data_IF_660906460156
#
_entry.id   IF_660906460156
#
_cell.length_a   1.000
_cell.length_b   1.000
_cell.length_c   1.000
_cell.angle_alpha   90.00
_cell.angle_beta   90.00
_cell.angle_gamma   90.00
#
_symmetry.space_group_name_H-M   'P 1'
#
loop_
_entity.id
_entity.type
_entity.pdbx_description
1 polymer ?
#
# COMPACT_ATOMS: atom_id res chain seq x y z
N UNK A 1 15.49 -87.96 36.29
CA UNK A 1 14.17 -87.17 37.40
C UNK A 1 14.90 -85.76 37.44
N UNK A 2 14.36 -84.82 37.67
CA UNK A 2 14.38 -83.30 38.08
C UNK A 2 14.59 -82.83 37.29
N UNK A 3 13.26 -81.34 36.65
CA UNK A 3 14.04 -80.29 36.11
C UNK A 3 14.81 -79.50 36.72
N UNK A 4 15.50 -78.75 35.86
CA UNK A 4 15.94 -77.54 36.80
C UNK A 4 15.86 -76.24 35.06
N UNK A 5 15.33 -75.05 35.06
CA UNK A 5 15.18 -74.12 34.34
C UNK A 5 16.73 -73.68 34.84
N UNK A 6 17.39 -73.44 33.46
CA UNK A 6 18.55 -72.23 33.66
C UNK A 6 18.63 -71.29 32.84
N UNK A 7 18.39 -69.88 32.77
CA UNK A 7 18.69 -68.82 32.01
C UNK A 7 19.37 -68.88 30.90
N UNK A 8 18.42 -68.60 29.65
CA UNK A 8 19.49 -68.27 28.37
C UNK A 8 19.77 -66.76 28.55
N UNK A 9 20.71 -66.00 28.25
CA UNK A 9 20.85 -64.71 28.50
C UNK A 9 21.18 -64.57 26.43
N UNK A 10 20.19 -63.48 26.18
CA UNK A 10 20.68 -63.38 24.69
C UNK A 10 21.23 -61.98 24.50
N UNK A 11 22.52 -61.72 24.59
CA UNK A 11 23.24 -60.30 24.39
C UNK A 11 23.28 -60.26 22.79
N UNK A 12 23.08 -58.84 22.32
CA UNK A 12 23.01 -58.45 21.28
C UNK A 12 22.22 -59.30 19.85
N UNK A 13 21.26 -58.23 18.94
CA UNK A 13 21.28 -58.09 17.75
C UNK A 13 20.24 -56.76 17.86
N UNK A 14 20.69 -55.38 17.83
CA UNK A 14 20.36 -54.13 17.30
C UNK A 14 19.07 -54.31 16.51
N UNK A 15 18.13 -53.56 16.66
CA UNK A 15 17.46 -52.69 15.33
C UNK A 15 16.44 -51.67 15.94
N UNK A 16 17.23 -50.48 16.02
CA UNK A 16 16.64 -49.18 16.34
C UNK A 16 15.79 -48.75 15.66
N UNK A 17 14.29 -48.75 15.83
CA UNK A 17 13.69 -47.56 15.29
C UNK A 17 12.87 -46.73 16.43
N UNK A 18 13.45 -45.89 16.42
CA UNK A 18 13.35 -44.19 17.12
C UNK A 18 12.63 -43.96 15.92
N UNK A 19 10.76 -43.52 16.35
CA UNK A 19 9.99 -43.13 15.74
C UNK A 19 10.15 -41.48 16.32
N UNK A 20 11.17 -40.89 15.91
CA UNK A 20 11.15 -39.45 15.99
C UNK A 20 9.85 -38.78 15.60
N UNK A 21 9.02 -38.56 16.09
CA UNK A 21 7.56 -37.33 16.00
C UNK A 21 8.80 -35.64 15.60
N UNK A 22 9.00 -35.76 14.30
CA UNK A 22 9.81 -34.33 13.95
C UNK A 22 7.76 -33.57 13.75
N UNK A 23 7.52 -33.42 14.72
CA UNK A 23 6.65 -32.10 14.55
C UNK A 23 7.39 -31.24 13.78
N UNK A 24 7.13 -31.22 12.37
CA UNK A 24 7.28 -30.20 11.56
C UNK A 24 6.70 -29.05 11.60
N UNK A 25 6.60 -28.03 12.65
CA UNK A 25 6.34 -26.67 12.51
C UNK A 25 6.44 -26.29 11.10
N UNK A 26 6.33 -26.57 10.69
CA UNK A 26 5.85 -25.28 9.17
C UNK A 26 5.50 -23.95 9.53
N UNK A 27 6.87 -23.31 10.10
CA UNK A 27 6.92 -22.18 9.52
C UNK A 27 6.34 -21.56 8.26
N UNK A 28 4.95 -21.30 8.95
CA UNK A 28 3.91 -21.05 7.44
C UNK A 28 4.80 -19.27 7.40
N UNK A 29 5.22 -19.67 6.21
CA UNK A 29 5.97 -18.38 5.39
C UNK A 29 4.94 -17.37 5.54
N UNK A 30 3.88 -16.96 6.21
CA UNK A 30 2.96 -16.25 5.55
C UNK A 30 3.05 -15.02 4.47
N UNK A 31 2.80 -15.03 3.66
CA UNK A 31 3.18 -13.90 2.89
C UNK A 31 3.03 -12.46 3.37
N UNK A 32 3.67 -11.42 3.36
CA UNK A 32 3.36 -9.73 4.17
C UNK A 32 2.41 -9.15 3.78
N UNK A 33 2.13 -8.55 5.03
CA UNK A 33 0.98 -7.63 5.00
C UNK A 33 1.09 -6.42 3.40
N UNK A 34 0.31 -6.86 2.26
CA UNK A 34 0.14 -6.02 1.41
C UNK A 34 -0.06 -4.92 1.44
N UNK A 35 -0.02 -3.55 0.97
CA UNK A 35 -0.37 -2.53 0.95
C UNK A 35 -0.15 -1.37 -0.56
N UNK A 36 -1.63 -1.19 -0.92
CA UNK A 36 -1.43 -0.44 -1.99
C UNK A 36 -0.79 1.14 -2.03
N UNK A 37 -0.46 1.79 -2.73
CA UNK A 37 0.07 3.00 -3.06
C UNK A 37 -0.95 3.30 -4.16
N UNK A 38 -2.20 3.90 -3.89
CA UNK A 38 -2.59 4.88 -5.42
C UNK A 38 -1.91 6.23 -5.51
N UNK A 39 -1.15 6.86 -6.54
CA UNK A 39 -0.60 8.42 -6.56
C UNK A 39 -1.56 8.44 -7.80
N UNK A 40 -0.51 10.29 -7.89
CA UNK A 40 -1.67 10.92 -8.99
C UNK A 40 -1.52 10.59 -10.55
N UNK A 41 -0.34 9.58 -10.68
CA UNK A 41 0.38 9.44 -11.75
C UNK A 41 0.07 7.87 -12.23
N UNK A 42 -0.28 6.97 -11.70
CA UNK A 42 -0.42 5.86 -11.01
C UNK A 42 -0.49 5.20 -9.85
N UNK A 43 -0.63 3.77 -9.78
CA UNK A 43 -0.59 2.72 -8.65
C UNK A 43 0.64 1.68 -8.72
N UNK A 44 1.35 1.75 -7.42
CA UNK A 44 1.96 0.49 -6.88
C UNK A 44 1.52 -0.15 -5.43
N UNK A 45 2.18 -1.10 -5.47
CA UNK A 45 1.76 -2.02 -4.43
C UNK A 45 3.24 -2.72 -3.52
N UNK A 46 3.28 -2.68 -2.10
CA UNK A 46 4.36 -2.70 -1.95
C UNK A 46 3.66 -4.11 -0.44
N UNK A 47 4.65 -5.25 -0.50
CA UNK A 47 4.91 -6.74 0.27
C UNK A 47 5.35 -5.81 1.49
N UNK A 48 5.02 -6.04 2.52
CA UNK A 48 5.16 -5.33 4.04
C UNK A 48 6.27 -6.89 4.77
N UNK A 49 7.47 -6.27 5.12
CA UNK A 49 8.45 -7.24 6.44
C UNK A 49 8.22 -7.49 7.21
N UNK A 50 6.75 -8.18 7.39
CA UNK A 50 6.01 -8.21 9.28
C UNK A 50 6.80 -9.13 10.48
N UNK A 51 7.48 -10.09 9.58
CA UNK A 51 8.19 -10.49 10.21
C UNK A 51 10.03 -9.86 10.57
N UNK A 52 10.26 -9.19 9.32
CA UNK A 52 11.58 -8.69 10.01
C UNK A 52 11.89 -7.49 10.52
N UNK A 53 10.74 -6.24 10.65
CA UNK A 53 10.48 -5.19 11.12
C UNK A 53 9.13 -5.11 11.51
N UNK A 54 8.93 -5.87 12.40
CA UNK A 54 7.66 -5.85 12.88
C UNK A 54 7.07 -4.93 13.47
N UNK A 55 7.89 -3.65 14.52
CA UNK A 55 7.69 -2.58 14.87
C UNK A 55 7.24 -1.49 13.79
N UNK A 56 8.36 -1.69 13.02
CA UNK A 56 8.38 -0.81 11.65
C UNK A 56 6.79 -0.81 10.94
N UNK A 57 6.69 -2.05 10.55
CA UNK A 57 5.23 -3.00 9.86
C UNK A 57 4.14 -2.14 10.93
N UNK A 58 3.90 -2.36 12.20
CA UNK A 58 3.19 -1.78 12.91
C UNK A 58 2.89 -0.58 12.74
N UNK A 59 3.84 0.42 12.98
CA UNK A 59 3.84 1.64 12.61
C UNK A 59 3.48 2.31 11.62
N UNK A 60 4.05 1.90 10.79
CA UNK A 60 3.47 2.44 9.00
C UNK A 60 1.86 2.25 8.95
N UNK A 61 1.66 0.71 9.44
CA UNK A 61 -0.02 0.28 9.06
C UNK A 61 -0.85 0.90 10.21
N UNK A 62 -0.40 1.53 11.59
CA UNK A 62 -1.37 2.53 12.62
C UNK A 62 -1.46 3.59 11.51
N UNK A 63 -0.35 3.98 10.78
CA UNK A 63 -0.99 5.57 9.71
C UNK A 63 -2.23 5.18 8.54
N UNK A 64 -1.84 3.83 7.62
CA UNK A 64 -2.56 3.62 6.95
C UNK A 64 -3.94 3.29 7.49
N UNK A 65 -4.23 2.80 8.50
CA UNK A 65 -5.49 2.37 8.98
C UNK A 65 -6.32 3.05 9.76
N UNK A 66 -5.42 4.59 10.04
CA UNK A 66 -5.93 6.00 9.96
C UNK A 66 -6.49 6.77 9.20
N UNK A 67 -6.20 6.32 7.95
CA UNK A 67 -6.00 7.06 6.71
C UNK A 67 -5.42 8.47 7.15
N UNK A 68 -3.97 8.44 7.78
CA UNK A 68 -3.05 9.57 7.62
C UNK A 68 -2.35 10.09 6.38
N UNK A 69 -2.06 8.67 5.80
CA UNK A 69 -1.25 9.03 4.38
C UNK A 69 -2.29 9.15 3.23
N UNK A 70 -3.70 9.18 3.34
CA UNK A 70 -4.23 9.71 2.86
C UNK A 70 -4.59 11.32 1.98
N UNK A 71 -4.16 11.49 1.11
CA UNK A 71 -4.20 13.22 1.03
C UNK A 71 -2.94 13.57 1.15
N UNK A 72 -2.06 12.86 1.74
CA UNK A 72 -0.52 13.63 1.68
C UNK A 72 -0.10 13.32 -0.03
N UNK A 73 0.73 14.22 0.05
CA UNK A 73 1.92 14.08 -0.92
C UNK A 73 3.21 13.55 -1.27
N UNK A 74 3.92 13.06 -2.03
CA UNK A 74 5.05 12.93 -2.17
C UNK A 74 6.04 14.36 -2.46
N UNK A 75 7.14 14.47 -1.25
CA UNK A 75 7.64 15.78 -0.46
C UNK A 75 8.87 15.87 -1.21
N UNK A 76 9.77 14.82 -1.87
CA UNK A 76 11.10 14.95 -2.04
C UNK A 76 10.75 13.64 -3.11
N UNK A 77 11.08 13.53 -4.03
CA UNK A 77 12.27 12.69 -5.27
C UNK A 77 13.75 13.43 -5.42
N UNK A 78 14.23 12.19 -5.36
CA UNK A 78 15.78 12.47 -5.70
C UNK A 78 16.24 11.47 -6.78
N UNK A 79 16.69 12.05 -7.91
CA UNK A 79 17.10 10.89 -9.05
C UNK A 79 18.27 10.25 -8.34
N UNK A 80 18.60 8.99 -8.84
CA UNK A 80 19.61 7.95 -8.61
C UNK A 80 19.68 7.57 -7.38
N UNK A 81 18.22 8.05 -6.16
CA UNK A 81 18.52 7.74 -4.78
C UNK A 81 17.11 7.49 -3.84
N UNK A 82 15.69 8.30 -4.13
CA UNK A 82 14.36 7.86 -2.93
C UNK A 82 13.71 8.53 -3.79
N UNK A 83 12.77 8.15 -3.84
CA UNK A 83 11.09 8.92 -3.74
C UNK A 83 10.54 9.03 -2.27
N UNK A 84 10.48 9.99 -1.47
CA UNK A 84 10.12 10.03 0.17
C UNK A 84 8.30 10.74 0.44
N UNK A 85 7.67 9.92 0.75
CA UNK A 85 6.45 10.40 1.59
C UNK A 85 5.50 10.05 2.67
N UNK A 86 4.77 10.89 2.47
CA UNK A 86 3.92 10.34 3.75
C UNK A 86 3.86 11.39 5.36
N UNK A 87 4.83 12.59 5.01
CA UNK A 87 4.75 13.78 5.74
C UNK A 87 3.80 14.69 5.95
N UNK A 88 2.87 15.27 4.64
CA UNK A 88 2.62 16.10 4.36
C UNK A 88 1.25 16.16 3.60
N UNK A 89 0.57 16.71 4.35
CA UNK A 89 -0.65 17.15 3.96
C UNK A 89 -0.42 18.93 2.64
N UNK A 90 -1.00 19.33 1.68
CA UNK A 90 -1.34 20.51 0.93
C UNK A 90 -2.51 20.99 1.53
N UNK A 91 -2.92 22.65 2.74
CA UNK A 91 -3.46 23.41 2.67
C UNK A 91 -3.84 24.39 1.84
N UNK A 92 -4.89 24.94 1.11
CA UNK A 92 -4.74 26.16 -0.07
C UNK A 92 -4.72 27.33 1.23
N UNK A 93 -3.66 28.04 0.62
CA UNK A 93 -3.58 29.35 1.03
C UNK A 93 -2.45 29.43 2.60
N UNK A 94 -2.57 27.73 3.16
CA UNK A 94 -1.44 27.79 4.19
C UNK A 94 0.04 27.44 3.96
N UNK A 95 -0.14 26.36 2.90
CA UNK A 95 0.76 24.98 2.65
C UNK A 95 0.97 23.92 3.03
N UNK A 96 2.39 23.97 3.26
CA UNK A 96 2.48 22.27 3.83
C UNK A 96 2.14 22.21 5.48
N UNK A 97 1.31 21.24 5.99
CA UNK A 97 0.68 21.12 7.12
C UNK A 97 0.99 19.47 7.44
N UNK A 98 1.80 19.44 8.39
CA UNK A 98 2.10 18.25 9.26
C UNK A 98 0.98 16.95 9.07
N UNK A 99 1.38 15.82 8.52
CA UNK A 99 0.58 14.63 9.32
C UNK A 99 0.82 14.89 10.64
N UNK A 100 0.05 14.26 12.12
CA UNK A 100 0.60 14.23 13.10
C UNK A 100 1.36 12.89 13.40
N UNK A 101 2.38 12.95 13.91
CA UNK A 101 3.19 11.78 13.98
C UNK A 101 2.71 11.24 16.02
N UNK A 102 2.82 9.40 15.69
CA UNK A 102 3.11 8.91 16.88
C UNK A 102 4.68 9.20 17.55
N UNK A 103 4.82 8.45 18.52
CA UNK A 103 6.51 8.96 18.85
C UNK A 103 6.97 8.12 18.54
N UNK A 104 8.57 8.09 18.58
CA UNK A 104 8.94 7.54 17.20
C UNK A 104 9.25 6.19 17.54
N UNK A 105 10.02 5.43 16.57
CA UNK A 105 9.99 3.90 17.07
C UNK A 105 11.87 3.91 16.87
N UNK A 106 12.44 2.63 17.89
CA UNK A 106 13.57 1.80 17.49
C UNK A 106 13.33 1.47 16.03
N UNK A 107 15.01 1.57 15.95
CA UNK A 107 15.35 1.61 14.86
C UNK A 107 16.22 -0.06 14.58
N UNK A 108 15.07 -1.17 13.46
CA UNK A 108 15.03 -2.58 13.84
C UNK A 108 16.38 -2.52 12.39
N UNK A 109 16.90 -2.20 11.68
CA UNK A 109 17.58 -2.49 10.96
C UNK A 109 18.53 -3.96 11.41
N UNK A 110 18.14 -4.64 10.72
CA UNK A 110 18.76 -5.96 11.08
C UNK A 110 19.45 -6.76 9.36
N UNK A 111 19.94 -5.83 8.86
CA UNK A 111 20.53 -6.41 7.88
C UNK A 111 19.96 -7.15 6.39
N UNK A 112 18.60 -6.76 6.14
CA UNK A 112 18.37 -6.12 4.87
C UNK A 112 18.25 -5.00 4.38
N UNK A 113 19.41 -5.26 3.35
CA UNK A 113 19.73 -4.02 2.63
C UNK A 113 19.18 -3.09 1.81
N UNK A 114 19.49 -1.52 1.79
CA UNK A 114 18.56 -0.81 0.76
C UNK A 114 18.49 -0.61 -0.38
N UNK A 115 18.79 -1.52 -1.34
CA UNK A 115 18.64 -2.01 -2.46
C UNK A 115 17.46 -1.31 -3.18
N UNK A 116 17.61 -1.35 -4.58
CA UNK A 116 16.88 -0.59 -5.25
C UNK A 116 15.18 -1.54 -5.18
N UNK A 117 14.11 -1.04 -5.03
CA UNK A 117 12.83 -1.21 -4.72
C UNK A 117 12.13 -1.64 -3.36
N UNK A 118 13.25 -1.56 -2.28
CA UNK A 118 13.03 -1.74 -0.82
C UNK A 118 12.18 -0.30 -0.41
N UNK A 119 11.35 -0.75 0.51
CA UNK A 119 10.85 0.27 1.25
C UNK A 119 11.34 0.68 2.35
N UNK A 120 11.92 1.87 3.19
CA UNK A 120 12.66 1.73 4.46
C UNK A 120 11.85 3.00 4.88
N UNK A 121 12.26 3.38 6.36
CA UNK A 121 11.58 4.20 7.00
C UNK A 121 12.81 5.64 7.28
N UNK A 122 12.57 6.79 6.74
CA UNK A 122 13.42 7.85 6.68
C UNK A 122 13.53 8.64 8.67
N UNK A 123 14.69 8.59 9.02
CA UNK A 123 14.84 9.22 10.23
C UNK A 123 16.05 10.46 10.04
N UNK A 124 15.52 11.41 11.50
CA UNK A 124 16.53 12.60 11.31
C UNK A 124 18.71 11.85 11.06
N UNK A 125 19.24 12.70 11.01
CA UNK A 125 20.38 12.31 10.78
C UNK A 125 21.29 12.46 12.25
N UNK A 126 22.28 11.49 12.71
CA UNK A 126 22.40 11.63 14.17
C UNK A 126 21.49 10.73 15.01
N UNK A 127 20.32 11.01 14.97
CA UNK A 127 19.40 10.02 15.17
C UNK A 127 18.64 8.86 14.96
N UNK A 128 19.52 7.74 15.27
CA UNK A 128 18.50 6.42 14.48
C UNK A 128 17.01 6.38 15.03
N UNK A 129 16.88 6.36 16.43
CA UNK A 129 15.64 6.05 16.72
C UNK A 129 14.41 7.00 16.41
N UNK A 130 14.42 7.92 15.50
CA UNK A 130 13.92 9.15 15.24
C UNK A 130 12.88 8.63 14.50
N UNK A 131 12.48 7.48 13.57
CA UNK A 131 11.69 7.46 12.58
C UNK A 131 10.44 7.30 13.48
N UNK A 132 9.51 8.18 12.68
CA UNK A 132 7.84 8.20 12.58
C UNK A 132 6.94 8.11 11.56
N UNK A 133 6.08 8.94 10.50
CA UNK A 133 5.49 8.64 9.45
C UNK A 133 6.00 8.65 7.99
N UNK A 134 7.33 8.97 7.99
CA UNK A 134 7.99 9.41 7.15
C UNK A 134 8.45 8.16 6.56
N UNK A 135 8.37 7.93 5.02
CA UNK A 135 8.89 6.61 4.48
C UNK A 135 9.72 6.54 3.45
N UNK A 136 10.37 6.15 2.77
CA UNK A 136 11.09 5.96 1.24
C UNK A 136 11.49 4.98 0.75
N UNK A 137 11.16 5.22 -1.06
CA UNK A 137 10.97 4.00 -1.95
C UNK A 137 13.12 4.20 -2.44
N UNK A 138 13.52 3.37 -2.27
CA UNK A 138 15.26 3.27 -2.81
C UNK A 138 15.55 2.84 -4.62
N UNK A 139 15.62 3.74 -5.40
CA UNK A 139 15.69 4.09 -6.86
C UNK A 139 16.38 3.10 -7.24
N UNK A 140 17.56 3.46 -6.31
CA UNK A 140 19.01 2.35 -6.75
C UNK A 140 19.60 1.45 -5.28
N UNK A 141 20.66 0.72 -5.67
CA UNK A 141 21.27 0.31 -4.07
C UNK A 141 22.33 1.30 -3.82
N UNK A 142 21.15 1.47 -2.46
CA UNK A 142 21.78 3.20 -1.61
C UNK A 142 22.67 2.00 -0.63
N UNK A 143 23.20 1.21 -0.20
CA UNK A 143 24.08 1.01 0.51
C UNK A 143 24.90 1.61 1.79
N UNK A 144 25.00 3.15 1.13
CA UNK A 144 25.45 4.23 2.39
C UNK A 144 24.22 4.31 3.16
N UNK A 145 23.31 3.58 3.25
CA UNK A 145 22.18 3.60 3.74
C UNK A 145 22.05 2.22 4.80
N UNK A 146 22.89 1.40 4.67
CA UNK A 146 23.04 0.34 5.65
C UNK A 146 23.93 0.41 6.51
N UNK A 147 24.90 1.51 6.49
CA UNK A 147 25.98 1.54 7.71
C UNK A 147 25.79 3.55 8.40
N UNK A 148 24.98 4.44 7.70
CA UNK A 148 24.29 5.61 8.16
C UNK A 148 24.11 5.74 9.24
N UNK A 149 24.10 6.22 10.34
CA UNK A 149 23.70 6.45 11.84
C UNK A 149 22.79 5.14 12.24
N UNK A 150 23.38 3.72 12.47
CA UNK A 150 22.81 2.61 12.37
C UNK A 150 22.29 1.89 11.31
N UNK A 151 21.97 2.07 10.02
CA UNK A 151 21.02 1.85 9.36
C UNK A 151 19.85 2.30 9.03
N UNK A 152 19.47 1.73 8.14
CA UNK A 152 17.74 2.84 7.51
C UNK A 152 17.29 1.26 7.51
N UNK A 153 15.95 1.09 8.49
CA UNK A 153 15.11 0.22 8.34
C UNK A 153 14.61 -0.33 6.96
N UNK A 154 14.88 -0.93 6.45
CA UNK A 154 13.79 -1.60 5.00
C UNK A 154 12.44 -2.62 6.20
N UNK A 155 11.34 -2.16 5.77
CA UNK A 155 10.03 -2.95 6.26
C UNK A 155 9.38 -3.55 4.85
N UNK A 156 9.77 -2.91 3.96
CA UNK A 156 8.88 -3.37 2.78
C UNK A 156 9.75 -3.46 1.18
N UNK A 157 8.86 -3.89 0.19
CA UNK A 157 9.00 -3.98 -0.79
C UNK A 157 8.42 -4.24 -1.68
N UNK A 158 8.59 -2.92 -3.04
CA UNK A 158 7.49 -2.69 -4.16
C UNK A 158 7.55 -4.52 -4.80
N UNK A 159 6.13 -4.29 -5.61
CA UNK A 159 5.83 -5.09 -6.04
C UNK A 159 5.38 -5.50 -7.01
N UNK A 160 5.59 -6.20 -8.20
CA UNK A 160 5.54 -6.52 -9.50
C UNK A 160 5.66 -5.19 -10.37
N UNK A 161 5.41 -4.74 -11.29
CA UNK A 161 5.76 -3.36 -12.01
C UNK A 161 5.65 -2.56 -11.50
N UNK A 162 5.37 -2.20 -10.11
CA UNK A 162 5.46 -1.36 -9.23
C UNK A 162 6.29 -0.40 -9.23
N UNK A 163 7.95 -0.81 -9.65
CA UNK A 163 8.43 0.74 -9.46
C UNK A 163 8.69 1.17 -11.17
N UNK A 164 8.05 0.88 -12.27
CA UNK A 164 8.16 1.82 -12.98
C UNK A 164 7.18 3.00 -12.66
N UNK A 165 6.23 3.13 -11.83
CA UNK A 165 5.37 3.87 -11.90
C UNK A 165 6.39 4.86 -10.82
N UNK A 166 6.83 4.17 -9.70
CA UNK A 166 8.37 4.90 -8.92
C UNK A 166 8.98 5.90 -9.50
N UNK A 167 9.53 5.09 -10.85
CA UNK A 167 10.70 5.91 -11.83
C UNK A 167 9.68 6.79 -12.39
N UNK A 168 8.87 6.68 -13.03
CA UNK A 168 7.90 7.93 -13.54
C UNK A 168 7.60 9.08 -12.32
N UNK A 169 7.26 8.67 -11.37
CA UNK A 169 7.46 10.05 -9.69
C UNK A 169 8.58 10.26 -10.32
N UNK A 170 9.78 9.84 -10.35
CA UNK A 170 11.48 10.59 -10.09
C UNK A 170 11.36 11.49 -11.32
N UNK A 171 11.24 10.33 -12.47
CA UNK A 171 11.40 11.36 -13.83
C UNK A 171 10.20 12.89 -13.88
N UNK A 172 9.45 13.24 -12.96
CA UNK A 172 8.88 14.69 -13.00
C UNK A 172 9.70 15.53 -12.66
N UNK A 173 9.32 16.86 -13.41
CA UNK A 173 10.24 18.29 -12.56
C UNK A 173 9.15 18.33 -11.49
N UNK A 174 10.34 19.09 -9.97
CA UNK A 174 10.14 18.92 -9.11
C UNK A 174 10.41 20.13 -8.48
N UNK A 175 9.55 20.84 -7.43
CA UNK A 175 9.73 22.30 -7.42
C UNK A 175 9.96 22.40 -5.44
N UNK A 176 10.64 23.34 -5.33
CA UNK A 176 10.93 23.57 -3.60
C UNK A 176 9.78 24.67 -3.22
N UNK A 177 9.21 24.03 -1.96
CA UNK A 177 8.41 24.73 -1.31
C UNK A 177 8.98 25.26 -0.08
N UNK A 178 10.02 25.38 -0.16
CA UNK A 178 10.76 26.42 0.84
C UNK A 178 11.88 25.20 1.56
N UNK A 179 12.70 25.75 2.49
CA UNK A 179 14.34 24.31 3.07
C UNK A 179 13.57 23.58 3.69
N UNK A 180 12.40 23.02 4.59
CA UNK A 180 12.52 22.17 5.34
C UNK A 180 11.26 21.50 4.96
N UNK A 181 10.23 21.69 4.36
CA UNK A 181 8.91 20.53 3.95
C UNK A 181 8.87 19.66 2.48
N UNK A 182 9.16 20.48 1.80
CA UNK A 182 8.60 20.22 0.25
C UNK A 182 10.09 20.48 -0.78
N UNK A 183 11.18 19.87 -0.33
CA UNK A 183 12.51 20.72 -0.66
C UNK A 183 12.78 20.26 -2.67
N UNK A 184 11.82 18.90 -3.07
CA UNK A 184 12.30 18.12 -4.30
C UNK A 184 10.65 17.60 -4.50
N UNK A 185 9.45 18.21 -4.25
CA UNK A 185 8.38 17.55 -4.33
C UNK A 185 7.94 17.41 -6.01
N UNK A 186 7.81 16.34 -6.76
CA UNK A 186 7.30 16.10 -7.99
C UNK A 186 6.18 16.26 -8.97
N UNK A 187 5.70 17.48 -9.51
CA UNK A 187 4.44 17.54 -9.99
C UNK A 187 3.94 17.23 -11.63
N UNK A 188 3.09 16.80 -11.76
CA UNK A 188 2.59 15.88 -12.93
C UNK A 188 2.16 16.70 -14.33
N UNK A 189 1.95 18.21 -14.20
CA UNK A 189 1.67 19.52 -14.76
C UNK A 189 3.29 19.64 -15.52
N UNK A 190 2.86 20.42 -16.93
CA UNK A 190 3.96 20.91 -17.82
C UNK A 190 4.81 21.84 -16.90
N UNK A 191 3.70 22.65 -16.20
CA UNK A 191 4.33 23.41 -15.44
C UNK A 191 3.82 23.95 -14.13
N UNK A 192 4.52 23.65 -13.00
CA UNK A 192 3.68 23.88 -11.58
C UNK A 192 2.84 25.11 -11.35
N UNK A 193 1.61 25.34 -11.44
CA UNK A 193 1.03 26.80 -11.60
C UNK A 193 -0.44 26.14 -10.26
N UNK A 194 -0.39 25.13 -9.82
CA UNK A 194 -1.43 24.78 -8.68
C UNK A 194 -0.88 24.11 -7.58
N UNK A 195 -0.60 23.25 -6.56
CA UNK A 195 -0.38 22.85 -5.47
C UNK A 195 -1.45 21.79 -5.44
N UNK A 196 -2.91 21.01 -6.76
CA UNK A 196 -3.13 19.96 -7.14
C UNK A 196 -2.20 19.68 -8.00
N UNK A 197 -1.33 20.00 -8.65
CA UNK A 197 0.05 19.49 -10.00
C UNK A 197 0.69 18.62 -8.76
N UNK A 198 0.85 18.53 -7.55
CA UNK A 198 1.97 17.17 -7.16
C UNK A 198 1.15 15.97 -7.01
N UNK A 199 2.07 15.13 -6.60
CA UNK A 199 1.95 13.90 -6.73
C UNK A 199 0.84 13.00 -5.17
N UNK A 200 0.08 13.77 -4.93
CA UNK A 200 -1.04 13.21 -4.12
C UNK A 200 -0.91 11.28 -3.95
N UNK A 201 -1.02 10.85 -2.82
CA UNK A 201 -1.05 9.93 -1.91
C UNK A 201 -2.22 9.12 -1.62
N UNK A 202 -2.60 7.79 -1.59
CA UNK A 202 -3.59 7.05 -0.57
C UNK A 202 -2.85 5.57 -0.31
N UNK A 203 -2.75 5.59 0.93
CA UNK A 203 -2.47 4.07 0.97
C UNK A 203 -3.39 3.36 2.23
N UNK A 204 -3.48 2.18 1.20
CA UNK A 204 -4.82 1.01 1.90
C UNK A 204 -3.90 -0.22 2.03
N UNK A 205 -4.60 -1.07 3.13
CA UNK A 205 -3.71 -2.38 3.17
C UNK A 205 -5.16 -2.92 1.87
N UNK A 206 -4.37 -4.31 1.76
CA UNK A 206 -5.51 -5.56 0.17
C UNK A 206 -4.97 -6.44 0.66
N UNK A 207 -5.86 -7.40 0.62
CA UNK A 207 -5.90 -8.64 0.45
C UNK A 207 -4.84 -9.10 0.25
N UNK A 208 -4.56 -8.47 -1.51
CA UNK A 208 -4.10 -9.41 -2.41
C UNK A 208 -2.96 -8.25 -3.28
N UNK A 209 -1.97 -8.50 -3.70
CA UNK A 209 -1.33 -7.75 -5.33
C UNK A 209 -2.68 -8.01 -6.00
N UNK A 210 -3.16 -6.52 -6.43
CA UNK A 210 -3.66 -6.49 -7.79
C UNK A 210 -3.00 -5.35 -8.86
N UNK A 211 -2.76 -5.54 -9.96
CA UNK A 211 -2.29 -4.26 -10.93
C UNK A 211 -3.44 -3.92 -11.69
N UNK A 212 -4.61 -4.45 -11.18
CA UNK A 212 -5.93 -4.00 -11.74
C UNK A 212 -6.47 -2.58 -11.17
N UNK A 213 -6.84 -1.51 -12.07
CA UNK A 213 -7.19 -0.20 -11.58
C UNK A 213 -8.75 -0.23 -11.10
N UNK A 214 -9.52 -0.75 -10.74
CA UNK A 214 -10.51 -0.96 -10.15
C UNK A 214 -10.65 -2.05 -9.64
N UNK A 215 -10.62 -1.85 -8.29
CA UNK A 215 -10.23 -3.86 -7.25
C UNK A 215 -11.38 -3.34 -6.10
N UNK A 216 -12.16 -4.33 -6.39
CA UNK A 216 -13.27 -4.41 -4.87
C UNK A 216 -12.43 -5.61 -3.95
N UNK A 217 -12.16 -5.61 -2.64
CA UNK A 217 -11.78 -6.68 -1.32
C UNK A 217 -13.35 -6.81 -0.94
N UNK A 218 -13.55 -8.06 -0.89
CA UNK A 218 -15.20 -8.21 -0.07
C UNK A 218 -15.04 -8.14 1.54
N UNK A 219 -13.94 -8.63 2.00
CA UNK A 219 -13.85 -8.81 3.27
C UNK A 219 -13.79 -7.47 3.95
N UNK A 220 -13.00 -6.41 3.53
CA UNK A 220 -12.72 -5.22 4.06
C UNK A 220 -13.69 -4.18 3.52
N UNK A 221 -14.91 -4.96 2.62
CA UNK A 221 -15.43 -3.76 2.05
C UNK A 221 -15.06 -2.59 1.01
N UNK A 222 -14.04 -2.27 0.88
CA UNK A 222 -13.15 -1.65 0.33
C UNK A 222 -13.34 -1.47 -1.13
N UNK A 223 -13.38 -0.53 -2.13
CA UNK A 223 -13.66 -0.10 -3.57
C UNK A 223 -12.73 0.59 -3.71
N UNK A 224 -11.45 0.58 -4.43
CA UNK A 224 -10.82 1.30 -5.21
C UNK A 224 -10.82 1.36 -6.14
N UNK A 225 -10.44 2.99 -7.21
CA UNK A 225 -10.82 3.25 -8.57
C UNK A 225 -10.69 4.52 -8.73
N UNK A 226 -10.35 4.78 -9.75
CA UNK A 226 -9.93 6.19 -10.58
C UNK A 226 -11.13 6.42 -11.71
N UNK A 227 -11.59 7.47 -11.24
CA UNK A 227 -13.26 8.05 -11.92
C UNK A 227 -12.84 9.33 -12.74
N UNK A 228 -12.98 9.64 -13.91
CA UNK A 228 -13.30 10.76 -15.01
C UNK A 228 -14.20 11.19 -15.14
N UNK A 229 -14.68 12.51 -14.46
CA UNK A 229 -16.06 12.93 -13.64
C UNK A 229 -16.02 13.86 -14.92
N UNK A 230 -17.23 13.86 -15.40
CA UNK A 230 -18.32 14.57 -16.82
C UNK A 230 -17.21 14.29 -17.94
N UNK A 231 -16.52 13.84 -18.79
CA UNK A 231 -16.07 13.31 -19.42
C UNK A 231 -14.75 14.62 -19.84
N UNK A 232 -14.18 14.36 -18.59
CA UNK A 232 -12.47 15.02 -18.85
C UNK A 232 -12.30 16.54 -17.78
N UNK A 233 -13.53 16.70 -16.80
CA UNK A 233 -13.87 17.95 -16.35
C UNK A 233 -12.75 17.98 -15.12
N UNK A 234 -12.55 16.62 -14.62
CA UNK A 234 -11.58 16.05 -13.47
C UNK A 234 -11.52 14.78 -13.49
N UNK A 235 -10.42 13.89 -13.57
CA UNK A 235 -10.15 13.17 -13.70
C UNK A 235 -9.22 12.66 -11.75
N UNK A 236 -9.49 12.28 -11.28
CA UNK A 236 -9.89 11.32 -9.50
C UNK A 236 -9.65 10.53 -9.49
N UNK A 237 -8.62 9.51 -8.34
CA UNK A 237 -9.12 8.41 -7.75
C UNK A 237 -9.48 8.87 -6.28
N UNK A 238 -10.16 7.84 -5.86
CA UNK A 238 -11.27 7.38 -4.62
C UNK A 238 -11.11 6.48 -4.10
N UNK A 239 -11.79 5.85 -3.11
CA UNK A 239 -12.16 4.81 -2.21
C UNK A 239 -13.49 5.17 -2.04
N UNK A 240 -14.33 3.89 -2.25
CA UNK A 240 -15.17 4.13 -1.26
C UNK A 240 -15.57 2.85 -0.06
N UNK A 241 -16.30 2.55 0.22
CA UNK A 241 -16.41 1.18 1.76
C UNK A 241 -18.07 1.71 1.47
N UNK A 242 -17.91 -0.25 1.42
CA UNK A 242 -19.54 -0.97 2.02
C UNK A 242 -20.06 -0.65 3.11
N UNK A 243 -21.35 0.12 2.87
CA UNK A 243 -22.30 0.54 4.28
C UNK A 243 -23.01 -1.05 4.24
N UNK A 244 -23.75 -0.93 5.69
CA UNK A 244 -24.89 -2.13 6.22
C UNK A 244 -25.82 -1.83 4.91
N UNK A 245 -26.54 -3.01 4.14
CA UNK A 245 -27.77 -2.97 3.70
C UNK A 245 -28.09 -4.27 3.55
N UNK A 246 -29.66 -4.10 3.77
CA UNK A 246 -30.35 -5.24 4.07
C UNK A 246 -30.77 -6.32 2.81
N UNK A 247 -30.50 -5.41 1.27
CA UNK A 247 -30.88 -6.40 0.41
C UNK A 247 -29.72 -5.62 -0.86
N UNK A 248 -28.50 -4.68 -1.18
CA UNK A 248 -28.18 -4.44 -1.85
C UNK A 248 -26.81 -4.28 -1.46
N UNK A 249 -25.94 -4.13 -2.57
CA UNK A 249 -24.78 -3.87 -2.61
C UNK A 249 -24.85 -1.79 -2.45
N UNK A 250 -24.25 -1.01 -1.55
CA UNK A 250 -24.50 0.13 -1.26
C UNK A 250 -23.50 0.36 -0.66
N UNK A 251 -22.22 1.66 -1.57
CA UNK A 251 -20.84 1.79 -1.41
C UNK A 251 -20.97 3.43 -1.14
N UNK A 252 -19.67 3.63 -0.13
CA UNK A 252 -19.88 5.18 0.29
C UNK A 252 -18.52 5.83 -0.08
N UNK A 253 -18.52 6.81 -0.54
CA UNK A 253 -17.07 7.47 -1.28
C UNK A 253 -16.13 7.62 0.25
N UNK A 254 -15.21 7.43 -0.11
CA UNK A 254 -14.23 8.39 1.14
C UNK A 254 -13.54 9.47 0.37
N UNK A 255 -14.33 10.65 0.95
CA UNK A 255 -13.50 11.88 0.49
C UNK A 255 -12.53 12.22 0.82
N UNK A 256 -12.07 11.58 2.22
CA UNK A 256 -10.46 11.95 2.29
C UNK A 256 -9.75 11.42 1.54
N UNK A 257 -9.96 10.62 0.61
CA UNK A 257 -9.23 9.47 -0.39
C UNK A 257 -9.32 10.36 -1.94
N UNK A 258 -9.61 10.88 -1.69
CA UNK A 258 -9.72 11.96 -2.87
C UNK A 258 -8.44 12.47 -3.38
N UNK A 259 -7.87 11.70 -4.46
CA UNK A 259 -6.79 12.36 -5.28
C UNK A 259 -6.78 12.60 -6.49
N UNK A 260 -5.87 13.97 -6.92
CA UNK A 260 -5.96 14.21 -8.51
C UNK A 260 -5.26 13.19 -9.25
N UNK A 261 -5.91 12.69 -10.59
CA UNK A 261 -5.19 11.60 -11.36
C UNK A 261 -4.34 12.20 -12.69
N UNK A 262 -3.83 12.30 -13.49
CA UNK A 262 -3.02 11.75 -14.91
C UNK A 262 -4.43 11.30 -16.14
N UNK A 263 -4.65 12.17 -16.74
CA UNK A 263 -5.90 11.83 -17.07
C UNK A 263 -5.40 10.70 -18.31
N UNK A 264 -4.37 10.07 -18.50
CA UNK A 264 -3.89 9.00 -19.48
C UNK A 264 -3.99 8.05 -19.35
N UNK A 265 -4.78 7.26 -18.38
CA UNK A 265 -5.18 5.91 -18.00
C UNK A 265 -6.06 5.29 -18.63
N UNK A 266 -5.72 4.43 -19.58
CA UNK A 266 -7.34 3.34 -20.45
C UNK A 266 -7.92 2.37 -19.19
N UNK A 267 -9.51 2.33 -19.70
CA UNK A 267 -10.17 1.99 -19.04
C UNK A 267 -10.90 2.59 -17.25
N UNK A 268 -10.15 3.54 -17.27
CA UNK A 268 -10.89 4.37 -16.00
C UNK A 268 -12.43 4.61 -16.29
N UNK A 269 -13.07 4.21 -14.62
CA UNK A 269 -14.23 4.78 -14.43
C UNK A 269 -15.05 5.72 -14.54
N UNK A 270 -16.10 6.20 -15.46
CA UNK A 270 -16.99 7.45 -15.26
C UNK A 270 -17.77 7.77 -14.47
N UNK A 271 -17.72 8.83 -14.09
CA UNK A 271 -19.37 9.22 -13.74
C UNK A 271 -19.77 10.47 -14.25
N UNK A 272 -21.26 10.42 -14.52
CA UNK A 272 -21.70 11.37 -15.27
C UNK A 272 -22.54 12.25 -13.67
N UNK A 273 -22.68 13.54 -13.85
CA UNK A 273 -23.48 14.45 -13.27
C UNK A 273 -24.78 14.46 -13.61
N UNK A 274 -25.14 14.04 -14.77
CA UNK A 274 -25.91 14.03 -15.60
C UNK A 274 -27.16 13.07 -15.32
N UNK A 275 -26.92 11.83 -15.32
CA UNK A 275 -27.30 10.82 -14.75
C UNK A 275 -27.16 10.00 -13.43
N UNK A 276 -26.39 10.61 -12.59
CA UNK A 276 -25.89 10.00 -11.65
C UNK A 276 -25.29 8.97 -11.50
N UNK A 277 -24.46 8.64 -12.24
CA UNK A 277 -24.00 7.28 -12.90
C UNK A 277 -22.48 6.70 -12.91
N UNK A 278 -22.08 6.07 -11.85
CA UNK A 278 -20.58 5.73 -11.81
C UNK A 278 -20.33 4.07 -12.64
N UNK A 279 -20.25 4.46 -13.75
CA UNK A 279 -19.72 3.28 -14.62
C UNK A 279 -18.23 2.50 -14.65
N UNK A 280 -18.08 1.10 -13.78
CA UNK A 280 -16.65 0.72 -14.38
C UNK A 280 -16.72 -0.08 -14.80
N UNK A 281 -15.87 0.15 -16.28
CA UNK A 281 -15.87 -0.86 -17.62
C UNK A 281 -15.45 -2.84 -17.17
N UNK A 282 -13.91 -2.76 -16.28
CA UNK A 282 -14.02 -4.04 -15.72
C UNK A 282 -13.76 -3.61 -14.24
N UNK A 283 -13.83 -4.42 -13.71
CA UNK A 283 -14.10 -4.48 -11.99
C UNK A 283 -13.47 -5.68 -11.57
N UNK A 284 -12.21 -6.01 -10.92
CA UNK A 284 -11.65 -7.10 -10.11
C UNK A 284 -11.82 -7.17 -8.61
N UNK A 285 -12.82 -8.44 -8.43
CA UNK A 285 -13.45 -8.58 -7.65
C UNK A 285 -12.68 -9.79 -6.36
N UNK A 286 -12.78 -9.81 -5.57
CA UNK A 286 -11.91 -10.46 -4.32
C UNK A 286 -13.08 -10.80 -3.70
N UNK A 287 -13.13 -12.40 -3.98
CA UNK A 287 -14.54 -13.02 -2.90
C UNK A 287 -13.38 -13.94 -1.95
N UNK A 288 -13.30 -13.17 -0.66
CA UNK A 288 -12.43 -14.41 0.31
C UNK A 288 -11.12 -14.94 -0.42
N UNK A 289 -10.47 -14.41 -1.34
CA UNK A 289 -9.54 -15.07 -2.09
C UNK A 289 -9.36 -15.76 -3.11
N UNK A 290 -10.68 -15.38 -3.81
CA UNK A 290 -11.52 -16.33 -4.86
C UNK A 290 -11.17 -14.80 -5.67
N UNK A 291 -10.60 -14.45 -6.75
CA UNK A 291 -10.71 -13.37 -8.05
C UNK A 291 -11.22 -13.51 -9.23
N UNK A 292 -11.96 -12.88 -9.54
CA UNK A 292 -13.37 -12.65 -10.67
C UNK A 292 -13.32 -11.57 -10.83
N UNK A 293 -13.95 -11.68 -12.56
CA UNK A 293 -13.38 -10.12 -13.29
C UNK A 293 -15.38 -9.87 -13.95
N UNK A 294 -15.56 -8.80 -12.79
CA UNK A 294 -16.97 -8.09 -13.74
C UNK A 294 -16.75 -7.03 -14.48
N UNK A 295 -17.47 -6.97 -15.49
CA UNK A 295 -17.65 -5.69 -16.52
C UNK A 295 -19.17 -4.75 -16.06
N UNK A 296 -18.92 -3.79 -16.84
CA UNK A 296 -20.06 -2.67 -16.80
C UNK A 296 -20.52 -2.98 -15.71
N UNK A 297 -20.23 -2.87 -15.02
CA UNK A 297 -20.32 -2.03 -13.37
C UNK A 297 -20.95 -0.89 -13.25
N UNK A 298 -22.07 -0.88 -13.02
CA UNK A 298 -23.01 0.18 -12.68
C UNK A 298 -23.26 0.74 -11.30
N UNK A 299 -22.86 1.79 -10.69
CA UNK A 299 -23.77 2.34 -9.59
C UNK A 299 -24.34 3.58 -9.87
N UNK A 300 -25.48 3.83 -8.91
CA UNK A 300 -26.03 5.11 -9.15
C UNK A 300 -25.77 5.46 -8.01
N UNK A 301 -25.74 7.10 -7.49
CA UNK A 301 -25.74 7.78 -6.41
C UNK A 301 -27.37 8.17 -5.90
N UNK A 302 -27.41 6.97 -5.04
CA UNK A 302 -29.02 7.05 -4.66
C UNK A 302 -29.12 8.00 -3.29
N UNK A 303 -28.26 8.03 -2.77
CA UNK A 303 -28.18 9.24 -1.31
C UNK A 303 -26.81 10.54 -2.18
N UNK A 304 -27.34 11.83 -2.47
CA UNK A 304 -26.38 12.94 -2.80
C UNK A 304 -25.69 13.46 -1.58
N UNK A 305 -26.80 13.50 -0.76
CA UNK A 305 -26.09 14.14 0.88
C UNK A 305 -24.86 13.34 1.91
N UNK A 306 -25.27 11.60 1.62
CA UNK A 306 -23.96 11.06 2.31
C UNK A 306 -23.10 10.23 1.11
N UNK A 307 -23.32 10.79 -0.07
CA UNK A 307 -22.64 10.33 -1.10
C UNK A 307 -22.41 8.56 -1.35
N UNK A 308 -23.80 8.26 -0.96
CA UNK A 308 -24.12 6.59 -1.52
C UNK A 308 -24.39 6.47 -2.60
N UNK A 309 -23.97 5.26 -3.08
CA UNK A 309 -23.87 4.28 -4.44
C UNK A 309 -24.48 3.23 -4.00
N UNK A 310 -25.49 3.13 -4.59
CA UNK A 310 -26.09 1.39 -4.70
C UNK A 310 -26.14 0.73 -6.20
N UNK A 311 -25.35 -0.27 -5.93
CA UNK A 311 -24.99 -0.82 -7.46
C UNK A 311 -26.59 -1.53 -8.09
N UNK A 312 -26.70 -0.67 -9.21
CA UNK A 312 -27.59 -1.02 -10.25
C UNK A 312 -27.49 -2.23 -11.04
N UNK A 313 -26.50 -2.53 -11.60
CA UNK A 313 -26.17 -3.72 -12.69
C UNK A 313 -24.78 -3.90 -12.69
N UNK A 314 -24.61 -5.33 -13.52
CA UNK A 314 -23.28 -5.37 -13.75
C UNK A 314 -23.14 -6.85 -14.63
N UNK A 315 -22.13 -7.14 -15.88
CA UNK A 315 -22.37 -8.55 -16.66
C UNK A 315 -21.23 -9.46 -15.90
N UNK A 316 -21.60 -10.57 -16.12
CA UNK A 316 -20.92 -11.80 -15.44
C UNK A 316 -20.59 -12.57 -16.87
#
# INVERSE_FOLDING_TARGET
>A
MCAAVRHISYKYVTYLIFFFLFSSFAVSAGAGTIVRVSTSIGDFSIELLDGIAPITVQNYLNYVNRNDYNGTYIHRAIDDFVVQGGAFRFKLFEGPIDVPTDPPIENEFKGVSNTRGTVAMAKIGGDPNSATNQWFVNLIDNLVLDVTDGGFTVFGQVLGEGMQIVDAIDDLPTVSLGQAKAPYAPYFTQTYNNPLDFVYINVEVTERFSSAPHVFESATGLLITSVDIDNGSNFISLNFNVVPSESEVVVKANLDSVIPRQASLSGVATFSTSDNRLRIPSLEVNLDGAVSLVSNVVFVLSDAANFLFTLESFDQ
#
